data_IF_416862945752
#
_entry.id   IF_416862945752
#
_cell.length_a   1.000
_cell.length_b   1.000
_cell.length_c   1.000
_cell.angle_alpha   90.00
_cell.angle_beta   90.00
_cell.angle_gamma   90.00
#
_symmetry.space_group_name_H-M   'P 1'
#
loop_
_entity.id
_entity.type
_entity.pdbx_description
1 polymer ?
#
# COMPACT_ATOMS: atom_id res chain seq x y z
N UNK A 1 1.94 20.44 -5.98
CA UNK A 1 1.91 19.08 -5.24
C UNK A 1 1.40 18.16 -5.54
N UNK A 2 2.32 17.23 -5.71
CA UNK A 2 1.99 15.83 -6.70
C UNK A 2 1.61 14.87 -5.93
N UNK A 3 0.14 14.38 -5.99
CA UNK A 3 -0.76 13.17 -4.96
C UNK A 3 0.18 11.92 -4.94
N UNK A 4 0.02 11.45 -3.82
CA UNK A 4 1.12 10.29 -3.89
C UNK A 4 0.03 9.01 -4.48
N UNK A 5 -1.20 9.46 -4.98
CA UNK A 5 -1.87 8.27 -5.60
C UNK A 5 -2.51 8.89 -6.85
N UNK A 6 -2.82 8.14 -7.57
CA UNK A 6 -3.79 9.09 -8.88
C UNK A 6 -5.21 8.03 -9.01
N UNK A 7 -6.05 8.62 -9.80
CA UNK A 7 -7.28 7.92 -10.61
C UNK A 7 -6.89 6.60 -11.41
N UNK A 8 -5.59 6.98 -12.18
CA UNK A 8 -5.36 5.93 -13.27
C UNK A 8 -4.56 5.14 -12.56
N UNK A 9 -3.56 5.33 -11.64
CA UNK A 9 -2.58 4.44 -10.40
C UNK A 9 -3.83 3.34 -10.03
N UNK A 10 -4.31 3.83 -8.92
CA UNK A 10 -5.38 2.96 -8.86
C UNK A 10 -6.11 1.80 -9.79
N UNK A 11 -6.68 2.09 -10.11
CA UNK A 11 -7.17 1.65 -11.92
C UNK A 11 -6.69 0.63 -12.40
N UNK A 12 -5.36 1.27 -12.58
CA UNK A 12 -4.04 -0.27 -13.08
C UNK A 12 -4.24 -1.60 -12.60
N UNK A 13 -4.88 -1.06 -10.95
CA UNK A 13 -4.69 -2.46 -10.58
C UNK A 13 -5.64 -3.83 -11.30
N UNK A 14 -6.59 -3.37 -11.72
CA UNK A 14 -7.59 -3.78 -12.24
C UNK A 14 -7.31 -4.62 -13.76
N UNK A 15 -7.31 -5.49 -13.89
CA UNK A 15 -6.60 -6.13 -15.39
C UNK A 15 -8.56 -6.17 -16.66
N UNK A 16 -9.12 -5.43 -16.97
CA UNK A 16 -9.96 -5.55 -17.73
C UNK A 16 -10.00 -5.67 -18.78
N UNK A 17 -9.21 -7.13 -19.24
CA UNK A 17 -8.86 -7.93 -20.38
C UNK A 17 -9.68 -7.44 -21.62
N UNK A 18 -10.21 -6.42 -21.91
CA UNK A 18 -10.92 -5.93 -23.16
C UNK A 18 -10.23 -4.58 -23.60
N UNK A 19 -9.51 -4.37 -22.72
CA UNK A 19 -8.45 -2.66 -22.83
C UNK A 19 -7.27 -2.81 -22.56
N UNK A 20 -6.50 -2.29 -23.13
CA UNK A 20 -4.44 -2.39 -22.45
C UNK A 20 -4.54 -2.18 -21.17
N UNK A 21 -5.40 -0.99 -20.94
CA UNK A 21 -5.08 -1.00 -19.01
C UNK A 21 -6.55 -0.89 -18.32
N UNK A 22 -6.71 -0.43 -17.30
CA UNK A 22 -7.36 -0.36 -15.62
C UNK A 22 -7.47 1.42 -16.24
N UNK A 23 -6.49 2.19 -16.18
CA UNK A 23 -6.76 3.52 -16.53
C UNK A 23 -7.66 4.11 -18.29
N UNK A 24 -7.62 3.54 -19.18
CA UNK A 24 -8.22 3.60 -20.61
C UNK A 24 -9.57 3.69 -19.84
N UNK A 25 -9.93 2.46 -19.92
CA UNK A 25 -11.66 1.80 -19.13
C UNK A 25 -12.12 3.00 -17.98
N UNK A 26 -11.57 3.61 -17.03
CA UNK A 26 -11.64 4.51 -16.43
C UNK A 26 -11.84 5.87 -17.11
N UNK A 27 -10.87 6.62 -18.35
CA UNK A 27 -11.09 7.62 -19.13
C UNK A 27 -12.23 7.41 -19.93
N UNK A 28 -12.30 6.26 -20.52
CA UNK A 28 -13.94 5.70 -21.80
C UNK A 28 -15.06 5.75 -20.90
N UNK A 29 -15.08 5.49 -19.33
CA UNK A 29 -16.34 5.51 -19.08
C UNK A 29 -16.67 6.81 -18.23
N UNK A 30 -15.64 7.85 -18.52
CA UNK A 30 -15.58 9.17 -17.63
C UNK A 30 -16.36 10.23 -19.08
N UNK A 31 -15.34 9.96 -19.63
CA UNK A 31 -15.92 10.88 -21.28
C UNK A 31 -17.48 10.55 -21.78
N UNK A 32 -17.69 9.09 -21.72
CA UNK A 32 -18.75 8.69 -22.09
C UNK A 32 -20.30 9.40 -21.46
N UNK A 33 -19.75 9.14 -20.05
CA UNK A 33 -21.05 9.84 -18.72
C UNK A 33 -20.93 11.56 -19.22
N UNK A 34 -20.06 11.83 -18.91
CA UNK A 34 -19.61 13.43 -19.34
C UNK A 34 -20.49 14.25 -20.27
N UNK A 35 -20.50 13.16 -22.35
CA UNK A 35 -20.68 13.23 -22.91
C UNK A 35 -22.49 13.09 -23.23
N UNK A 36 -22.93 11.73 -22.75
CA UNK A 36 -24.27 11.33 -22.06
C UNK A 36 -25.05 12.84 -21.18
N UNK A 37 -24.27 13.68 -20.60
CA UNK A 37 -24.71 14.30 -19.55
C UNK A 37 -25.24 15.93 -20.23
N UNK A 38 -24.06 16.05 -21.32
CA UNK A 38 -24.38 17.15 -22.12
C UNK A 38 -25.28 16.47 -23.34
N UNK A 39 -25.90 15.66 -23.75
CA UNK A 39 -26.58 15.14 -25.06
C UNK A 39 -27.65 14.14 -24.10
N UNK A 40 -28.65 14.72 -23.30
CA UNK A 40 -29.34 13.85 -22.01
C UNK A 40 -30.78 13.23 -23.06
N UNK A 41 -30.79 13.59 -24.40
CA UNK A 41 -32.22 13.03 -25.49
C UNK A 41 -31.36 11.98 -26.22
N UNK A 42 -30.54 12.05 -26.28
CA UNK A 42 -29.50 11.01 -26.93
C UNK A 42 -29.97 9.08 -26.07
N UNK A 43 -30.51 8.31 -27.55
CA UNK A 43 -30.80 7.00 -27.12
C UNK A 43 -29.37 6.46 -27.25
N UNK A 44 -29.53 5.02 -26.46
CA UNK A 44 -28.19 4.21 -26.47
C UNK A 44 -27.34 4.21 -27.69
N UNK A 45 -28.38 3.76 -28.95
CA UNK A 45 -27.74 3.22 -29.80
C UNK A 45 -27.11 4.56 -30.87
N UNK A 46 -27.69 6.12 -30.93
CA UNK A 46 -26.49 7.11 -31.33
C UNK A 46 -25.39 7.56 -30.42
N UNK A 47 -25.90 6.88 -28.74
CA UNK A 47 -24.55 7.57 -28.21
C UNK A 47 -23.56 6.75 -28.83
N UNK A 48 -23.57 4.66 -28.78
CA UNK A 48 -22.26 4.38 -28.97
C UNK A 48 -22.05 4.77 -30.42
N UNK A 49 -22.93 5.15 -31.41
CA UNK A 49 -22.37 5.74 -32.76
C UNK A 49 -21.24 6.72 -32.65
N UNK A 50 -21.85 7.86 -31.93
CA UNK A 50 -20.70 8.72 -31.62
C UNK A 50 -20.27 8.60 -31.00
N UNK A 51 -19.99 7.59 -29.91
CA UNK A 51 -18.27 7.63 -28.97
C UNK A 51 -17.54 6.70 -29.44
N UNK A 52 -17.92 5.78 -30.67
CA UNK A 52 -17.43 4.76 -31.14
C UNK A 52 -17.50 3.93 -30.19
N UNK A 53 -18.23 3.44 -29.74
CA UNK A 53 -18.82 2.55 -28.30
C UNK A 53 -19.23 1.27 -28.47
N UNK A 54 -19.08 0.72 -27.78
CA UNK A 54 -20.09 -1.18 -28.20
C UNK A 54 -21.48 -0.09 -27.21
N UNK A 55 -22.50 -0.86 -27.83
CA UNK A 55 -24.10 -0.91 -27.82
C UNK A 55 -24.26 -1.02 -26.31
N UNK A 56 -23.71 -2.10 -25.87
CA UNK A 56 -24.16 -2.71 -24.95
C UNK A 56 -23.81 -2.33 -23.65
N UNK A 57 -22.20 -1.67 -23.82
CA UNK A 57 -22.08 -1.15 -22.86
C UNK A 57 -22.75 0.31 -22.44
N UNK A 58 -22.89 1.00 -23.18
CA UNK A 58 -23.15 2.54 -23.23
C UNK A 58 -25.02 2.13 -22.82
N UNK A 59 -25.69 1.38 -23.26
CA UNK A 59 -27.12 0.74 -22.90
C UNK A 59 -26.72 0.32 -21.30
N UNK A 60 -25.75 0.02 -20.95
CA UNK A 60 -25.59 -0.75 -19.48
C UNK A 60 -25.36 0.61 -18.70
N UNK A 61 -24.81 1.24 -18.89
CA UNK A 61 -23.77 2.74 -18.01
C UNK A 61 -25.09 3.58 -18.14
N UNK A 62 -25.81 3.84 -19.56
CA UNK A 62 -26.80 4.70 -18.73
C UNK A 62 -28.05 4.01 -18.42
N UNK A 63 -28.36 2.74 -18.17
CA UNK A 63 -29.12 2.05 -17.09
C UNK A 63 -28.49 2.23 -15.92
N UNK A 64 -27.11 2.79 -15.36
CA UNK A 64 -27.08 3.06 -14.15
C UNK A 64 -25.62 1.73 -13.41
N UNK A 65 -25.30 1.20 -14.53
CA UNK A 65 -23.98 0.36 -14.54
C UNK A 65 -22.57 0.94 -14.22
N UNK A 66 -22.21 0.37 -13.45
CA UNK A 66 -20.59 1.31 -13.13
C UNK A 66 -19.88 -0.10 -12.83
N UNK A 67 -18.99 0.21 -13.80
CA UNK A 67 -17.45 -0.70 -13.72
C UNK A 67 -16.62 -0.40 -12.38
N UNK A 68 -16.18 -1.83 -11.89
CA UNK A 68 -16.04 -2.18 -10.61
C UNK A 68 -14.60 -1.33 -9.97
N UNK A 69 -13.57 -0.86 -11.10
CA UNK A 69 -12.78 0.50 -11.05
C UNK A 69 -12.96 1.32 -10.75
N UNK A 70 -14.34 2.02 -11.62
CA UNK A 70 -14.43 3.30 -11.36
C UNK A 70 -15.30 3.09 -9.86
N UNK A 71 -16.08 2.10 -9.47
CA UNK A 71 -16.63 2.24 -8.07
C UNK A 71 -15.49 2.42 -7.23
N UNK A 72 -14.56 1.85 -6.85
CA UNK A 72 -13.31 1.92 -6.63
C UNK A 72 -12.63 3.11 -6.51
N UNK A 73 -12.43 3.97 -7.87
CA UNK A 73 -12.21 5.21 -7.66
C UNK A 73 -13.13 6.35 -7.00
N UNK A 74 -14.44 6.23 -7.67
CA UNK A 74 -15.20 6.78 -6.17
C UNK A 74 -15.40 6.88 -4.88
N UNK A 75 -14.96 5.65 -4.23
CA UNK A 75 -14.88 5.30 -2.94
C UNK A 75 -13.91 5.70 -2.35
N UNK A 76 -12.35 5.97 -3.61
CA UNK A 76 -11.39 6.97 -3.18
C UNK A 76 -11.32 8.27 -3.11
N UNK A 77 -11.91 8.48 -4.11
CA UNK A 77 -12.41 9.93 -4.33
C UNK A 77 -13.35 10.24 -2.72
N UNK A 78 -13.76 9.42 -2.32
CA UNK A 78 -15.02 10.39 -1.33
C UNK A 78 -14.03 9.69 -0.21
N UNK A 79 -12.98 9.54 0.08
CA UNK A 79 -12.33 9.43 1.28
C UNK A 79 -10.62 10.03 1.48
N UNK A 80 -11.54 11.08 -0.31
CA UNK A 80 -10.13 12.13 -0.08
C UNK A 80 -8.64 11.79 -0.64
N UNK A 81 -8.58 10.36 -0.97
CA UNK A 81 -7.34 9.70 -1.04
C UNK A 81 -6.26 10.11 -2.46
N UNK A 82 -7.23 10.64 -3.21
CA UNK A 82 -6.68 11.70 -4.42
C UNK A 82 -5.82 13.05 -4.15
N UNK A 83 -6.49 13.48 -3.13
CA UNK A 83 -5.84 14.71 -2.41
C UNK A 83 -4.76 14.21 -2.01
N UNK A 84 -4.55 13.53 -1.30
CA UNK A 84 -3.19 12.88 -0.31
C UNK A 84 -1.93 13.44 -0.89
N UNK A 85 -1.23 14.17 -0.85
CA UNK A 85 0.08 14.04 -1.02
C UNK A 85 1.08 13.39 0.05
N UNK A 86 2.21 13.08 -0.44
CA UNK A 86 3.19 12.69 0.41
C UNK A 86 2.86 13.00 1.82
N UNK A 87 3.24 14.45 1.81
CA UNK A 87 3.35 14.72 3.40
C UNK A 87 2.05 15.18 3.74
N UNK A 88 0.87 14.49 3.30
CA UNK A 88 -0.35 14.72 4.16
C UNK A 88 -0.36 13.78 5.08
N UNK A 89 -1.28 14.09 6.07
CA UNK A 89 -1.56 13.28 7.41
C UNK A 89 -1.89 11.23 6.37
N UNK A 90 -2.78 11.48 4.97
CA UNK A 90 -3.12 10.47 4.72
C UNK A 90 -2.20 10.00 4.02
N UNK A 91 -1.12 10.47 3.54
CA UNK A 91 -0.16 10.47 2.89
C UNK A 91 1.03 9.26 4.05
N UNK A 92 1.37 10.20 4.80
CA UNK A 92 1.85 8.81 5.74
C UNK A 92 1.30 8.19 6.21
N UNK A 93 -0.18 7.94 6.74
CA UNK A 93 -0.91 6.53 6.93
C UNK A 93 -0.64 5.53 5.64
N UNK A 94 -0.45 6.14 4.36
CA UNK A 94 -0.44 5.31 3.67
C UNK A 94 1.35 4.29 3.37
N UNK A 95 2.07 5.38 3.98
CA UNK A 95 3.59 4.94 3.69
C UNK A 95 3.51 3.95 5.28
N UNK A 96 3.10 4.08 5.99
CA UNK A 96 2.68 3.29 7.45
C UNK A 96 2.64 2.04 6.94
N UNK A 97 1.07 2.07 6.28
CA UNK A 97 1.09 0.93 5.60
C UNK A 97 1.30 0.02 4.53
N UNK A 98 2.14 0.83 4.22
CA UNK A 98 3.11 -0.08 2.67
C UNK A 98 4.54 -0.42 3.64
N UNK A 99 4.93 0.12 4.58
CA UNK A 99 6.03 -0.16 5.49
C UNK A 99 5.39 -1.80 5.85
N UNK A 100 4.27 -1.53 6.43
CA UNK A 100 3.58 -3.11 7.35
C UNK A 100 3.27 -4.14 6.39
N UNK A 101 2.83 -3.62 5.55
CA UNK A 101 3.11 -4.91 4.48
C UNK A 101 3.97 -5.21 4.08
N UNK A 102 5.44 -4.28 3.46
CA UNK A 102 6.32 -5.23 3.08
C UNK A 102 7.14 -5.95 4.13
N UNK A 103 7.11 -5.34 5.21
CA UNK A 103 7.64 -6.41 7.16
C UNK A 103 7.06 -7.28 7.53
N UNK A 104 5.30 -7.23 7.82
CA UNK A 104 5.21 -7.99 8.23
C UNK A 104 3.90 -8.84 7.74
N UNK A 105 3.27 -7.64 6.76
CA UNK A 105 1.71 -7.69 6.14
C UNK A 105 1.52 -8.62 4.81
N UNK A 106 0.06 -9.38 4.04
CA UNK A 106 0.09 -9.77 2.83
C UNK A 106 -1.03 -9.31 2.36
N UNK A 107 -0.71 -9.04 1.28
CA UNK A 107 -2.20 -8.53 -0.11
C UNK A 107 -2.55 -9.73 -0.83
N UNK A 108 -3.70 -10.22 -0.49
CA UNK A 108 -4.36 -11.53 -1.13
C UNK A 108 -4.60 -11.59 -2.58
N UNK A 109 -4.04 -12.25 -3.43
CA UNK A 109 -3.52 -12.43 -4.74
C UNK A 109 -4.98 -12.10 -5.13
N UNK A 110 -6.05 -12.89 -4.54
CA UNK A 110 -7.70 -13.49 -5.43
C UNK A 110 -8.97 -11.97 -4.75
N UNK A 111 -8.45 -11.53 -3.98
CA UNK A 111 -9.50 -10.69 -3.67
C UNK A 111 -8.63 -8.99 -3.03
N UNK A 112 -7.28 -8.91 -2.84
CA UNK A 112 -6.81 -7.95 -2.53
C UNK A 112 -7.08 -7.64 -1.53
N UNK A 113 -7.47 -8.72 -0.73
CA UNK A 113 -7.64 -8.12 0.97
C UNK A 113 -6.08 -8.18 1.77
N UNK A 114 -5.66 -6.95 2.54
CA UNK A 114 -4.75 -6.90 3.22
C UNK A 114 -5.16 -7.19 4.35
N UNK A 115 -3.94 -8.31 4.84
CA UNK A 115 -3.63 -8.27 6.62
C UNK A 115 -2.42 -8.20 6.98
N UNK A 116 -2.72 -7.75 8.44
CA UNK A 116 -1.16 -7.03 8.85
C UNK A 116 -1.26 -8.11 9.81
N UNK A 117 -0.05 -8.16 10.26
CA UNK A 117 0.40 -8.97 11.63
C UNK A 117 1.67 -8.12 12.12
N UNK A 118 1.50 -7.07 13.06
CA UNK A 118 2.03 -5.96 13.70
C UNK A 118 2.74 -6.82 14.71
N UNK A 119 3.98 -6.50 15.26
CA UNK A 119 4.40 -6.55 16.96
C UNK A 119 3.37 -5.96 17.38
N UNK A 120 3.34 -5.89 18.89
CA UNK A 120 2.68 -5.44 20.31
C UNK A 120 2.98 -3.80 19.80
N UNK A 121 4.07 -3.28 19.45
CA UNK A 121 4.76 -2.22 20.08
C UNK A 121 4.57 -1.39 18.69
N UNK A 122 4.27 -1.84 17.74
CA UNK A 122 3.24 -1.04 16.51
C UNK A 122 2.06 -1.51 16.01
N UNK A 123 1.15 -2.08 17.01
CA UNK A 123 -0.45 -1.93 16.55
C UNK A 123 -1.24 -0.98 16.37
N UNK A 124 -0.84 -0.41 17.57
CA UNK A 124 -1.55 1.31 17.58
C UNK A 124 -1.27 2.12 16.07
N UNK A 125 -0.13 2.14 15.80
CA UNK A 125 0.08 3.13 14.36
C UNK A 125 -0.54 2.52 12.86
N UNK A 126 -0.47 1.00 13.26
CA UNK A 126 -1.28 0.33 11.91
C UNK A 126 -2.51 0.46 11.96
N UNK A 127 -3.49 0.47 13.25
CA UNK A 127 -4.53 0.83 13.82
C UNK A 127 -4.84 2.33 13.35
N UNK A 128 -4.19 3.04 13.98
CA UNK A 128 -4.56 4.38 13.56
C UNK A 128 -4.43 4.95 11.97
N UNK A 129 -3.47 4.62 11.68
CA UNK A 129 -3.11 4.63 10.13
C UNK A 129 -4.34 4.14 9.12
N UNK A 130 -4.55 2.94 9.33
CA UNK A 130 -5.87 2.71 8.59
C UNK A 130 -7.29 3.56 8.95
N UNK A 131 -7.58 3.84 10.15
CA UNK A 131 -8.46 4.70 10.57
C UNK A 131 -8.34 6.15 9.83
N UNK A 132 -7.23 6.50 9.58
CA UNK A 132 -6.65 7.95 9.35
C UNK A 132 -7.12 7.84 7.74
N UNK A 133 -7.73 6.92 7.20
CA UNK A 133 -7.82 6.56 5.89
C UNK A 133 -9.75 6.15 6.19
N UNK A 134 -9.86 6.26 7.17
CA UNK A 134 -11.07 6.19 6.80
C UNK A 134 -12.07 5.30 7.08
N UNK A 135 -11.05 4.18 7.15
CA UNK A 135 -11.42 2.60 7.72
C UNK A 135 -11.15 1.84 8.93
N UNK A 136 -12.26 1.05 8.73
CA UNK A 136 -12.29 0.28 10.01
C UNK A 136 -11.53 -0.88 10.47
N UNK A 137 -10.47 -0.75 11.04
CA UNK A 137 -10.07 -1.98 11.49
C UNK A 137 -10.32 -3.32 12.36
N UNK A 138 -10.21 -4.40 11.75
CA UNK A 138 -10.73 -5.28 12.82
C UNK A 138 -9.45 -6.45 13.08
N UNK A 139 -9.73 -6.18 14.45
CA UNK A 139 -8.64 -7.04 15.36
C UNK A 139 -9.01 -8.51 15.42
N UNK A 140 -8.47 -9.75 14.60
CA UNK A 140 -8.66 -11.02 14.89
C UNK A 140 -7.57 -11.23 15.91
N UNK A 141 -8.13 -11.83 17.48
CA UNK A 141 -7.30 -12.26 18.21
C UNK A 141 -7.19 -14.17 18.43
N UNK A 142 -5.99 -14.54 18.02
CA UNK A 142 -5.93 -16.30 17.96
C UNK A 142 -4.95 -16.11 19.20
N UNK A 143 -5.44 -17.87 20.02
CA UNK A 143 -5.13 -17.68 20.72
C UNK A 143 -3.96 -18.37 20.98
N UNK A 144 -3.16 -19.12 19.82
CA UNK A 144 -1.12 -19.12 19.76
C UNK A 144 -0.90 -18.53 18.83
N UNK A 145 -1.42 -16.99 18.03
CA UNK A 145 -0.94 -16.25 17.46
C UNK A 145 -0.68 -14.94 17.36
N UNK A 146 0.32 -14.17 16.94
CA UNK A 146 -0.15 -12.82 16.64
C UNK A 146 -1.24 -12.65 16.06
N UNK A 147 -1.58 -11.25 17.18
CA UNK A 147 -2.92 -10.45 16.58
C UNK A 147 -2.82 -10.43 14.78
N UNK A 148 -3.91 -10.55 14.00
CA UNK A 148 -4.33 -9.93 12.80
C UNK A 148 -4.99 -9.19 12.78
N UNK A 149 -4.74 -8.04 11.91
CA UNK A 149 -5.34 -6.74 11.52
C UNK A 149 -6.12 -7.00 10.45
N UNK A 150 -7.21 -7.32 9.88
CA UNK A 150 -8.04 -7.01 8.84
C UNK A 150 -9.03 -5.49 8.58
N UNK A 151 -9.68 -5.79 7.46
CA UNK A 151 -10.83 -4.84 7.62
C UNK A 151 -12.00 -5.28 7.92
N UNK A 152 -13.13 -4.54 8.09
CA UNK A 152 -13.95 -4.75 8.24
C UNK A 152 -15.16 -4.95 6.87
N UNK A 153 -14.49 -4.15 5.83
CA UNK A 153 -15.04 -3.68 5.04
C UNK A 153 -14.29 -2.87 3.80
N UNK A 154 -14.65 -2.62 2.72
CA UNK A 154 -13.94 -2.09 1.93
C UNK A 154 -11.98 -3.02 1.89
N UNK A 155 -11.94 -3.99 2.13
CA UNK A 155 -10.51 -4.55 1.73
C UNK A 155 -9.72 -4.52 0.46
N UNK A 156 -10.56 -4.53 -0.39
CA UNK A 156 -10.11 -4.49 -1.79
C UNK A 156 -9.58 -3.33 -2.24
N UNK A 157 -10.40 -2.10 -1.95
CA UNK A 157 -9.67 -1.04 -1.61
C UNK A 157 -8.79 -0.16 -0.96
N UNK A 158 -8.35 -0.54 0.14
CA UNK A 158 -7.33 -0.36 0.81
C UNK A 158 -6.13 -1.24 -0.26
N UNK A 159 -6.78 -2.46 -0.27
CA UNK A 159 -5.45 -3.09 -0.81
C UNK A 159 -4.73 -3.16 -2.63
N UNK A 160 -5.55 -2.80 -3.14
CA UNK A 160 -5.72 -2.44 -4.43
C UNK A 160 -4.96 -0.95 -4.67
N UNK A 161 -4.93 0.35 -3.35
CA UNK A 161 -4.37 1.48 -3.23
C UNK A 161 -3.02 1.12 -3.05
N UNK A 162 -2.85 -0.15 -2.10
CA UNK A 162 -1.10 -0.43 -1.35
C UNK A 162 -0.73 -0.74 -2.42
N UNK A 163 -0.90 -1.90 -3.39
CA UNK A 163 -0.14 -2.26 -4.84
C UNK A 163 0.01 -0.97 -5.54
N UNK A 164 -1.13 -0.14 -5.81
CA UNK A 164 -0.95 1.17 -7.13
C UNK A 164 0.44 1.92 -6.06
N UNK A 165 0.72 1.54 -4.82
CA UNK A 165 1.75 2.34 -4.04
C UNK A 165 3.10 1.64 -3.95
N UNK A 166 2.95 0.28 -4.79
CA UNK A 166 3.85 -0.39 -4.81
C UNK A 166 4.32 -1.72 -3.98
N UNK A 167 3.27 -2.06 -2.98
CA UNK A 167 2.58 -3.14 -2.55
C UNK A 167 2.96 -4.88 -3.20
N UNK A 168 3.55 -5.40 -2.95
CA UNK A 168 2.90 -7.17 -3.89
C UNK A 168 1.76 -7.84 -3.42
N UNK A 169 1.47 -8.19 -4.17
CA UNK A 169 0.06 -9.28 -3.74
C UNK A 169 1.21 -10.81 -3.34
N UNK A 170 0.27 -11.49 -2.75
CA UNK A 170 1.33 -13.14 -2.74
C UNK A 170 2.23 -13.00 -1.99
N UNK A 171 3.52 -14.18 -1.84
CA UNK A 171 4.18 -14.33 -1.21
C UNK A 171 6.08 -13.29 -1.77
N UNK A 172 6.76 -12.92 -0.67
CA UNK A 172 7.19 -12.00 -0.91
C UNK A 172 8.85 -12.62 -0.87
N UNK A 173 9.35 -13.13 -1.88
CA UNK A 173 10.51 -13.49 -1.66
C UNK A 173 11.38 -13.23 -2.73
N UNK A 174 12.50 -13.92 -3.23
CA UNK A 174 13.68 -13.51 -4.24
C UNK A 174 12.74 -13.61 -5.74
N UNK A 175 11.57 -14.64 -6.03
CA UNK A 175 11.01 -14.73 -6.92
C UNK A 175 9.70 -13.24 -7.18
N UNK A 176 9.71 -12.57 -6.34
CA UNK A 176 8.34 -12.01 -6.27
C UNK A 176 9.41 -10.44 -6.45
N UNK A 177 8.72 -9.66 -7.55
CA UNK A 177 9.74 -8.61 -8.33
C UNK A 177 9.06 -7.30 -7.58
N UNK A 178 10.13 -7.16 -6.46
CA UNK A 178 9.45 -5.91 -4.94
C UNK A 178 10.40 -5.13 -5.37
N UNK A 179 10.50 -3.77 -4.95
CA UNK A 179 11.34 -2.61 -5.35
C UNK A 179 11.10 -1.85 -3.86
N UNK A 180 11.56 -0.93 -3.20
CA UNK A 180 11.34 0.36 -2.58
C UNK A 180 10.58 1.23 -2.83
N UNK A 181 9.37 1.78 -2.50
CA UNK A 181 8.94 2.84 -2.88
C UNK A 181 9.53 4.03 -3.32
N UNK A 182 9.88 4.75 -4.39
CA UNK A 182 10.63 5.69 -4.78
C UNK A 182 9.98 6.92 -4.42
N UNK A 183 8.77 7.25 -4.41
CA UNK A 183 8.36 8.34 -3.18
C UNK A 183 8.76 8.53 -1.89
N UNK A 184 9.42 7.33 -1.44
CA UNK A 184 10.29 7.75 0.30
C UNK A 184 11.43 8.87 0.00
N UNK A 185 11.89 8.86 -1.45
CA UNK A 185 12.90 10.02 -0.81
C UNK A 185 12.45 11.73 -1.00
N UNK A 186 10.84 11.67 -1.29
CA UNK A 186 10.20 12.75 -1.08
C UNK A 186 9.52 12.91 -0.27
N UNK A 187 9.39 11.57 0.86
CA UNK A 187 8.68 11.59 2.08
C UNK A 187 9.69 12.73 2.99
N UNK A 188 8.99 13.15 4.77
CA UNK A 188 9.80 13.91 5.54
C UNK A 188 10.51 13.04 5.99
N UNK A 189 11.73 13.54 6.71
CA UNK A 189 12.24 12.85 7.82
C UNK A 189 11.80 11.78 9.04
N UNK A 190 10.79 12.42 9.17
CA UNK A 190 9.36 11.70 10.20
C UNK A 190 8.95 10.74 9.48
N UNK A 191 8.56 10.90 7.84
CA UNK A 191 7.88 9.20 7.72
C UNK A 191 8.79 8.44 7.24
N UNK A 192 10.10 8.76 6.82
CA UNK A 192 10.93 7.74 6.76
C UNK A 192 11.10 7.02 7.71
N UNK A 193 11.55 8.06 8.83
CA UNK A 193 11.61 7.23 10.16
C UNK A 193 10.75 6.30 10.92
N UNK A 194 9.55 6.51 10.73
CA UNK A 194 8.12 5.79 10.95
C UNK A 194 8.38 4.23 10.36
N UNK A 195 8.34 4.94 8.62
CA UNK A 195 8.51 3.46 7.97
C UNK A 195 9.43 2.23 8.87
N UNK A 196 10.59 3.24 8.82
CA UNK A 196 12.36 2.26 9.20
C UNK A 196 11.69 1.50 10.88
N UNK A 197 10.98 2.12 11.47
CA UNK A 197 10.77 1.81 13.04
C UNK A 197 9.63 0.77 12.48
N UNK A 198 8.30 0.35 11.84
CA UNK A 198 7.73 -0.56 11.42
C UNK A 198 8.85 -1.20 10.94
N UNK A 199 8.97 -0.93 9.83
CA UNK A 199 10.21 -2.61 9.49
C UNK A 199 11.05 -2.92 10.40
N UNK A 200 12.05 -2.26 11.35
CA UNK A 200 13.13 -2.87 12.13
C UNK A 200 11.65 -3.74 13.19
N UNK A 201 10.93 -3.25 13.89
CA UNK A 201 10.06 -3.95 14.88
C UNK A 201 9.67 -5.07 14.18
N UNK A 202 8.82 -4.93 13.19
CA UNK A 202 8.86 -6.66 12.20
C UNK A 202 9.42 -7.60 12.28
N UNK A 203 10.60 -7.11 11.96
CA UNK A 203 11.72 -8.03 10.91
C UNK A 203 13.08 -8.15 11.87
N UNK A 204 13.68 -7.22 12.26
CA UNK A 204 14.22 -7.52 13.45
C UNK A 204 14.40 -8.59 14.57
N UNK A 205 15.64 -9.06 14.30
CA UNK A 205 15.94 -10.17 15.78
C UNK A 205 17.51 -9.73 16.38
N UNK A 206 17.30 -10.13 17.41
CA UNK A 206 18.39 -10.38 18.24
C UNK A 206 19.47 -11.28 17.63
N UNK A 207 20.58 -11.00 17.53
CA UNK A 207 21.65 -11.66 17.18
C UNK A 207 23.03 -11.38 17.33
N UNK A 208 23.38 -11.72 18.29
CA UNK A 208 25.28 -11.35 18.82
C UNK A 208 24.77 -10.27 19.91
N UNK A 209 25.39 -9.56 19.34
CA UNK A 209 25.06 -8.35 20.01
C UNK A 209 24.91 -6.94 19.18
N UNK A 210 23.88 -6.88 18.30
CA UNK A 210 22.77 -6.15 17.32
C UNK A 210 21.63 -6.56 16.81
N UNK A 211 20.90 -5.99 16.01
CA UNK A 211 19.84 -6.96 15.15
C UNK A 211 19.85 -7.38 14.32
N UNK A 212 19.52 -8.44 13.69
CA UNK A 212 19.79 -8.53 12.79
C UNK A 212 18.24 -8.81 11.51
N UNK A 213 18.65 -8.24 10.73
CA UNK A 213 16.94 -8.43 9.64
C UNK A 213 16.73 -8.78 8.61
N UNK A 214 16.17 -10.69 8.59
CA UNK A 214 16.32 -11.39 7.56
C UNK A 214 15.42 -10.84 6.37
N UNK A 215 15.99 -11.09 5.24
CA UNK A 215 15.69 -10.28 3.97
C UNK A 215 15.38 -11.47 2.89
N UNK A 216 14.79 -12.08 2.38
CA UNK A 216 14.36 -13.12 0.98
C UNK A 216 14.47 -12.61 0.10
N UNK A 217 14.40 -11.09 -0.16
CA UNK A 217 13.97 -10.03 -1.32
C UNK A 217 15.64 -10.15 -2.02
N UNK A 218 15.76 -9.50 -3.44
CA UNK A 218 16.94 -9.32 -3.89
C UNK A 218 17.90 -8.60 -3.71
N UNK A 219 19.41 -8.86 -3.97
CA UNK A 219 20.57 -8.15 -2.82
C UNK A 219 19.94 -6.86 -3.40
N UNK A 220 19.57 -6.41 -4.20
CA UNK A 220 18.96 -4.57 -4.42
C UNK A 220 18.08 -3.88 -3.73
N UNK A 221 16.46 -4.92 -3.25
CA UNK A 221 16.09 -4.61 -2.18
C UNK A 221 16.28 -4.50 -0.84
N UNK A 222 17.74 -5.18 -0.53
CA UNK A 222 18.22 -5.11 0.76
C UNK A 222 19.11 -3.88 0.67
N UNK A 223 20.18 -3.67 -0.78
CA UNK A 223 20.85 -2.29 -0.71
C UNK A 223 19.96 -0.84 -0.14
N UNK A 224 18.95 -0.78 -1.19
CA UNK A 224 17.99 0.42 -1.17
C UNK A 224 17.51 0.15 0.26
N UNK A 225 16.96 -0.76 0.97
CA UNK A 225 16.61 -0.66 2.50
C UNK A 225 17.54 -0.07 3.27
N UNK A 226 18.39 -0.66 3.20
CA UNK A 226 19.94 -0.10 3.82
C UNK A 226 19.89 1.25 3.59
N UNK A 227 20.09 1.63 2.59
CA UNK A 227 20.31 3.14 2.20
C UNK A 227 19.05 3.71 3.16
N UNK A 228 17.86 3.26 2.83
CA UNK A 228 16.91 4.04 3.92
C UNK A 228 16.79 3.92 5.33
N UNK A 229 17.56 2.83 6.05
CA UNK A 229 17.76 3.08 7.31
C UNK A 229 19.19 4.26 7.36
N UNK A 230 19.62 3.81 6.64
CA UNK A 230 21.08 5.01 7.19
C UNK A 230 20.85 6.66 6.50
N UNK A 231 19.73 6.76 5.68
CA UNK A 231 19.00 8.38 5.91
C UNK A 231 18.12 8.48 7.11
N UNK A 232 18.20 7.56 8.03
CA UNK A 232 17.19 8.18 9.18
C UNK A 232 17.72 7.78 10.62
N UNK A 233 18.98 6.75 10.53
CA UNK A 233 19.42 6.27 12.00
C UNK A 233 20.97 6.62 11.85
N UNK A 234 21.18 7.17 12.71
CA UNK A 234 22.84 7.33 13.04
C UNK A 234 23.62 5.95 13.25
N UNK A 235 24.72 5.64 12.95
CA UNK A 235 25.62 4.59 13.10
C UNK A 235 25.53 3.96 11.94
N UNK A 236 26.10 2.71 11.97
CA UNK A 236 26.62 1.52 11.32
C UNK A 236 25.36 0.52 11.00
N UNK A 237 25.06 0.68 9.57
CA UNK A 237 23.89 -0.36 8.97
C UNK A 237 24.90 -1.25 7.92
N UNK A 238 25.07 -2.70 7.84
CA UNK A 238 25.64 -3.42 7.46
C UNK A 238 24.86 -4.43 6.40
N UNK A 239 24.99 -4.41 5.13
CA UNK A 239 24.19 -5.41 4.24
C UNK A 239 25.29 -6.73 4.28
N UNK A 240 24.76 -7.88 4.31
CA UNK A 240 25.10 -9.36 3.51
C UNK A 240 24.30 -9.92 2.62
N UNK A 241 24.47 -11.25 1.96
CA UNK A 241 23.87 -11.84 1.38
C UNK A 241 22.61 -12.34 1.87
N UNK A 242 22.13 -12.28 2.61
CA UNK A 242 20.95 -12.62 3.52
C UNK A 242 20.36 -11.76 4.73
N UNK A 243 21.10 -10.47 5.46
CA UNK A 243 20.53 -9.63 6.35
C UNK A 243 20.97 -8.35 6.09
N UNK A 244 20.58 -7.39 6.67
CA UNK A 244 20.83 -6.30 7.20
C UNK A 244 21.08 -6.53 8.42
N UNK A 245 22.32 -6.10 8.97
CA UNK A 245 22.49 -5.69 10.06
C UNK A 245 23.05 -4.33 10.76
N UNK A 246 22.16 -4.35 12.35
CA UNK A 246 22.54 -2.88 13.17
C UNK A 246 23.42 -3.23 14.36
N UNK A 247 24.32 -3.30 14.69
CA UNK A 247 25.21 -3.39 16.06
C UNK A 247 24.50 -2.56 16.56
N UNK A 248 24.77 -3.35 18.26
CA UNK A 248 23.97 -2.46 19.36
C UNK A 248 24.38 -1.24 19.50
N UNK A 249 25.46 -0.57 19.47
CA UNK A 249 25.86 0.85 19.35
C UNK A 249 24.47 1.84 18.28
N UNK A 250 24.25 1.28 17.67
CA UNK A 250 23.56 1.47 16.14
C UNK A 250 21.73 1.27 17.08
N UNK A 251 21.93 0.67 17.77
CA UNK A 251 20.74 0.42 18.25
C UNK A 251 19.96 0.80 19.21
N UNK A 252 21.17 0.99 19.79
CA UNK A 252 21.14 1.90 21.41
C UNK A 252 20.47 3.21 20.78
N UNK A 253 21.13 3.84 19.89
CA UNK A 253 21.11 5.25 19.01
C UNK A 253 19.41 5.36 18.29
N UNK A 254 18.87 4.20 18.30
CA UNK A 254 17.56 3.88 17.80
C UNK A 254 16.57 5.56 18.75
N UNK A 255 15.48 5.81 17.48
CA UNK A 255 14.77 6.90 18.48
C UNK A 255 13.49 6.65 19.02
N UNK A 256 13.23 4.44 19.17
CA UNK A 256 12.34 4.06 19.28
C UNK A 256 12.89 2.75 19.74
N UNK A 257 12.54 2.46 21.32
CA UNK A 257 13.20 1.41 22.20
C UNK A 257 12.91 0.15 21.08
N UNK A 258 13.56 -0.55 21.07
CA UNK A 258 13.66 -2.04 20.43
C UNK A 258 13.37 -3.32 21.42
N UNK A 259 12.31 -3.83 21.48
CA UNK A 259 12.19 -5.35 22.51
C UNK A 259 13.68 -6.02 22.48
N UNK A 260 13.97 -5.78 23.65
CA UNK A 260 14.78 -6.90 24.64
C UNK A 260 14.08 -8.69 24.44
N UNK A 261 14.67 -9.29 23.96
CA UNK A 261 14.74 -10.58 24.45
C UNK A 261 14.43 -10.57 25.99
N UNK A 262 13.22 -11.97 25.44
CA UNK A 262 12.20 -11.70 27.67
C UNK A 262 13.54 -12.25 28.43
N UNK A 263 14.31 -13.25 27.60
CA UNK A 263 15.17 -14.38 28.54
C UNK A 263 16.43 -13.51 28.76
N UNK A 264 16.23 -11.73 29.14
CA UNK A 264 17.18 -11.10 29.28
C UNK A 264 16.89 -10.17 30.54
N UNK A 265 15.92 -10.51 31.34
CA UNK A 265 15.43 -9.91 32.41
C UNK A 265 15.05 -11.04 33.67
#
# INVERSE_FOLDING_TARGET
MVPLLTPPELANTYDPQKHATGAELLNEYRDAMAWLEEHPDTGPTKAAEELDLPYGRIYNWMKGSKPDLVKTCDAASELDWFDASIQSPLGGAFINLVAAVLSGGTIAERDFAPSFIPEPEIEDDVISAIETLGLSPRQIQREERVSEIRLESQHALLGRALVALGCPTGPKNETASVDLPEYLTDATDSQRRDFVRIYIINRGSLHGDGLAIMEQRTTSYRRDLADLFRSVIDGTVTVTERRIYLPQETVSGLYFEYPRNPQDT
#
